data_IF_443187251442
#
_entry.id   IF_443187251442
#
_cell.length_a   1.000
_cell.length_b   1.000
_cell.length_c   1.000
_cell.angle_alpha   90.00
_cell.angle_beta   90.00
_cell.angle_gamma   90.00
#
_symmetry.space_group_name_H-M   'P 1'
#
loop_
_entity.id
_entity.type
_entity.pdbx_description
1 polymer ?
#
# COMPACT_ATOMS: atom_id res chain seq x y z
N UNK A 1 18.71 -6.38 -6.49
CA UNK A 1 17.13 -5.89 -5.86
C UNK A 1 15.84 -5.47 -6.44
N UNK A 2 16.12 -4.69 -6.99
CA UNK A 2 14.61 -4.65 -7.95
C UNK A 2 14.57 -5.40 -8.55
N UNK A 3 15.29 -6.10 -9.69
CA UNK A 3 15.01 -6.65 -10.28
C UNK A 3 13.91 -8.09 -9.35
N UNK A 4 14.42 -8.71 -8.45
CA UNK A 4 13.59 -9.12 -7.49
C UNK A 4 12.19 -9.13 -6.76
N UNK A 5 12.32 -8.10 -6.26
CA UNK A 5 11.09 -7.47 -5.77
C UNK A 5 10.34 -7.42 -6.76
N UNK A 6 10.65 -6.57 -7.95
CA UNK A 6 9.47 -6.02 -8.93
C UNK A 6 9.14 -7.61 -9.24
N UNK A 7 9.50 -8.66 -9.92
CA UNK A 7 8.72 -9.56 -10.08
C UNK A 7 7.81 -10.03 -8.79
N UNK A 8 8.38 -10.02 -7.80
CA UNK A 8 7.33 -10.32 -6.66
C UNK A 8 6.28 -9.57 -7.01
N UNK A 9 5.81 -8.18 -7.01
CA UNK A 9 5.17 -7.47 -7.03
C UNK A 9 4.02 -8.18 -8.61
N UNK A 10 4.65 -8.40 -9.52
CA UNK A 10 4.31 -8.65 -10.99
C UNK A 10 3.20 -10.23 -10.20
N UNK A 11 3.98 -10.97 -9.61
CA UNK A 11 3.44 -12.23 -8.69
C UNK A 11 1.51 -11.80 -8.34
N UNK A 12 1.84 -11.01 -7.62
CA UNK A 12 0.91 -10.54 -6.76
C UNK A 12 -0.40 -9.98 -7.54
N UNK A 13 0.40 -9.27 -8.37
CA UNK A 13 -0.62 -8.28 -9.19
C UNK A 13 -1.71 -9.57 -9.97
N UNK A 14 -1.15 -10.73 -10.15
CA UNK A 14 -1.60 -12.08 -11.08
C UNK A 14 -2.74 -12.42 -10.39
N UNK A 15 -2.35 -12.15 -9.04
CA UNK A 15 -3.54 -13.00 -8.30
C UNK A 15 -4.99 -11.81 -8.20
N UNK A 16 -4.56 -10.96 -8.54
CA UNK A 16 -5.87 -10.06 -8.97
C UNK A 16 -7.10 -9.99 -7.94
N UNK A 17 -6.62 -8.79 -7.32
CA UNK A 17 -8.00 -8.77 -5.44
C UNK A 17 -8.02 -9.61 -4.93
N UNK A 18 -7.29 -10.74 -4.64
CA UNK A 18 -7.25 -11.70 -3.48
C UNK A 18 -6.71 -10.80 -2.20
N UNK A 19 -5.79 -10.06 -1.95
CA UNK A 19 -4.92 -9.71 -1.02
C UNK A 19 -4.40 -8.48 -1.54
N UNK A 20 -4.80 -7.36 -0.44
CA UNK A 20 -3.20 -6.55 -0.40
C UNK A 20 -1.79 -7.22 -0.15
N UNK A 21 -0.82 -6.44 -0.68
CA UNK A 21 0.45 -6.62 -0.22
C UNK A 21 1.10 -5.45 0.53
N UNK A 22 2.03 -6.02 1.60
CA UNK A 22 2.53 -5.18 2.58
C UNK A 22 3.94 -5.34 1.85
N UNK A 23 4.53 -4.25 1.76
CA UNK A 23 6.49 -4.04 1.36
C UNK A 23 6.81 -3.49 2.60
N UNK A 24 7.56 -4.62 3.10
CA UNK A 24 8.11 -4.29 4.57
C UNK A 24 9.82 -4.35 4.25
N UNK A 25 10.62 -3.65 5.21
CA UNK A 25 11.41 -3.91 5.18
C UNK A 25 12.44 -2.22 5.95
N UNK A 26 13.57 -2.01 6.12
CA UNK A 26 14.29 -0.95 7.00
C UNK A 26 13.89 0.78 6.10
N UNK A 27 14.20 1.41 6.85
CA UNK A 27 14.00 2.92 5.92
C UNK A 27 14.93 2.96 5.00
N UNK A 28 14.51 3.75 4.08
CA UNK A 28 15.32 4.62 3.15
C UNK A 28 16.28 3.12 1.98
N UNK A 29 15.47 1.90 2.16
CA UNK A 29 15.67 0.86 1.31
C UNK A 29 14.97 1.16 -0.33
N UNK A 30 14.53 2.28 -0.04
CA UNK A 30 13.64 2.06 -1.73
C UNK A 30 12.12 1.90 -1.79
N UNK A 31 11.85 1.67 -0.76
CA UNK A 31 10.51 1.25 -0.95
C UNK A 31 9.52 1.55 -1.44
N UNK A 32 9.00 2.90 -1.21
CA UNK A 32 8.38 3.58 -1.99
C UNK A 32 8.59 3.96 -3.26
N UNK A 33 9.77 4.43 -3.63
CA UNK A 33 10.03 4.32 -4.58
C UNK A 33 9.66 2.77 -6.13
N UNK A 34 10.26 1.79 -5.37
CA UNK A 34 9.56 0.78 -6.19
C UNK A 34 7.97 0.74 -6.25
N UNK A 35 7.57 0.77 -5.21
CA UNK A 35 5.94 0.45 -5.43
C UNK A 35 5.56 1.91 -6.45
N UNK A 36 5.99 2.65 -6.26
CA UNK A 36 5.30 4.23 -7.31
C UNK A 36 6.22 3.73 -8.36
N UNK A 37 7.00 3.10 -8.51
CA UNK A 37 7.42 2.76 -10.39
C UNK A 37 6.62 1.86 -11.00
N UNK A 38 6.03 0.91 -9.62
CA UNK A 38 5.69 -0.31 -10.23
C UNK A 38 4.24 0.03 -10.90
N UNK A 39 3.68 0.66 -10.14
CA UNK A 39 2.47 1.34 -10.05
C UNK A 39 2.20 2.03 -11.49
N UNK A 40 3.29 2.98 -11.58
CA UNK A 40 3.25 3.58 -13.11
C UNK A 40 3.22 3.09 -14.15
N UNK A 41 4.17 2.00 -13.66
CA UNK A 41 4.38 1.04 -15.24
C UNK A 41 2.63 -0.17 -15.28
N UNK A 42 2.37 -0.20 -14.38
CA UNK A 42 1.48 -1.60 -14.39
C UNK A 42 -0.01 -1.25 -13.73
N UNK A 43 -0.22 0.05 -13.58
CA UNK A 43 -1.87 0.47 -13.70
C UNK A 43 -1.74 1.25 -14.20
N UNK A 44 -3.47 1.83 -14.36
CA UNK A 44 -3.75 3.02 -15.34
C UNK A 44 -3.34 4.37 -14.87
N UNK A 45 -4.07 4.28 -13.27
CA UNK A 45 -3.88 5.27 -12.67
C UNK A 45 -3.23 4.90 -11.07
N UNK A 46 -3.12 5.36 -10.09
CA UNK A 46 -2.69 5.08 -8.73
C UNK A 46 -2.78 6.22 -8.11
N UNK A 47 -2.84 6.24 -6.40
CA UNK A 47 -2.76 7.17 -5.76
C UNK A 47 -2.12 6.72 -4.80
N UNK A 48 -1.17 7.47 -4.26
CA UNK A 48 0.18 7.14 -2.88
C UNK A 48 -0.29 8.14 -2.02
N UNK A 49 -0.59 7.49 -0.62
CA UNK A 49 -1.14 8.26 0.28
C UNK A 49 0.19 8.09 1.40
N UNK A 50 0.77 9.11 1.76
CA UNK A 50 1.96 9.18 2.24
C UNK A 50 1.54 9.31 3.73
N UNK A 51 1.28 8.26 4.73
CA UNK A 51 0.92 9.11 6.35
C UNK A 51 1.93 9.52 7.07
N UNK A 52 3.17 9.63 6.31
CA UNK A 52 4.18 10.99 7.38
C UNK A 52 3.71 11.93 7.10
N UNK A 53 2.94 12.40 6.36
CA UNK A 53 2.66 14.21 5.73
C UNK A 53 1.03 13.57 5.62
N UNK A 54 0.02 12.80 6.08
CA UNK A 54 -0.97 12.74 5.80
C UNK A 54 -1.69 13.75 6.20
N UNK A 55 -2.64 14.80 5.69
CA UNK A 55 -3.58 15.77 6.63
C UNK A 55 -4.85 15.57 7.03
N UNK A 56 -5.40 15.77 7.96
CA UNK A 56 -6.92 16.14 8.69
C UNK A 56 -8.00 15.10 7.36
N UNK A 57 -7.90 15.97 6.42
CA UNK A 57 -9.11 15.30 5.94
C UNK A 57 -8.87 13.91 5.39
N UNK A 58 -7.79 13.52 4.91
CA UNK A 58 -7.55 12.32 4.93
C UNK A 58 -8.11 10.83 5.54
N UNK A 59 -7.59 11.87 7.02
CA UNK A 59 -7.43 11.50 8.21
C UNK A 59 -8.70 10.80 8.76
N UNK A 60 -9.88 11.63 8.32
CA UNK A 60 -11.60 11.88 8.94
C UNK A 60 -11.94 10.63 7.70
N UNK A 61 -11.48 10.86 6.69
CA UNK A 61 -11.73 9.27 5.15
C UNK A 61 -11.69 8.18 6.11
N UNK A 62 -10.68 7.68 6.40
CA UNK A 62 -10.55 6.60 7.36
C UNK A 62 -11.12 6.32 8.68
N UNK A 63 -11.46 7.45 9.38
CA UNK A 63 -11.98 7.46 10.59
C UNK A 63 -13.64 7.22 10.49
N UNK A 64 -14.37 7.71 9.44
CA UNK A 64 -15.91 8.45 9.34
C UNK A 64 -16.26 7.68 7.91
N UNK A 65 -15.73 7.58 7.05
CA UNK A 65 -16.32 6.93 5.72
C UNK A 65 -16.10 5.73 5.41
N UNK A 66 -15.63 5.17 6.47
CA UNK A 66 -15.40 3.76 5.77
C UNK A 66 -16.71 2.92 5.75
N UNK A 67 -17.48 3.25 6.36
CA UNK A 67 -19.38 2.66 6.45
C UNK A 67 -19.56 2.71 5.05
N UNK A 68 -19.05 4.03 4.05
CA UNK A 68 -19.60 3.90 2.83
C UNK A 68 -18.97 4.19 1.69
N UNK A 69 -17.78 3.04 1.33
CA UNK A 69 -16.90 2.92 0.29
C UNK A 69 -17.28 3.92 -0.86
N UNK A 70 -18.05 3.98 -1.29
CA UNK A 70 -18.47 5.15 -2.60
C UNK A 70 -18.39 6.22 -2.02
N UNK A 71 -18.44 6.89 -0.56
CA UNK A 71 -18.28 7.85 -0.42
C UNK A 71 -16.92 8.31 0.15
N UNK A 72 -16.00 7.17 0.65
CA UNK A 72 -14.62 7.27 0.68
C UNK A 72 -13.85 7.59 -0.27
N UNK A 73 -14.12 7.06 -1.68
CA UNK A 73 -13.37 6.93 -2.78
C UNK A 73 -14.07 8.23 -3.46
N UNK A 74 -14.88 8.69 -3.63
CA UNK A 74 -15.49 10.18 -4.56
C UNK A 74 -14.50 11.07 -3.40
N UNK A 75 -14.73 10.75 -2.37
CA UNK A 75 -13.49 11.94 -1.10
C UNK A 75 -12.12 11.95 -1.65
N UNK A 76 -11.53 10.52 -1.60
CA UNK A 76 -10.13 10.15 -1.98
C UNK A 76 -9.67 10.78 -3.35
N UNK A 77 -10.55 10.43 -4.76
CA UNK A 77 -10.45 11.12 -5.98
C UNK A 77 -10.03 12.32 -5.90
N UNK A 78 -11.19 13.41 -5.32
CA UNK A 78 -11.32 14.67 -5.18
C UNK A 78 -10.18 14.98 -4.52
N UNK A 79 -9.89 14.73 -3.33
CA UNK A 79 -8.51 15.10 -2.54
C UNK A 79 -6.95 15.37 -3.27
N UNK A 80 -6.92 13.94 -3.79
CA UNK A 80 -5.55 13.69 -4.93
C UNK A 80 -5.78 14.34 -6.10
N UNK A 81 -7.26 14.78 -6.62
CA UNK A 81 -7.53 14.80 -7.96
C UNK A 81 -6.64 13.72 -8.98
N UNK A 82 -6.94 12.51 -8.65
CA UNK A 82 -7.06 11.40 -9.66
C UNK A 82 -7.88 10.32 -9.50
N UNK A 83 -8.44 10.34 -10.92
CA UNK A 83 -9.35 9.17 -11.17
C UNK A 83 -9.01 7.65 -11.07
N UNK A 84 -9.63 6.91 -10.58
CA UNK A 84 -9.71 5.84 -9.88
C UNK A 84 -10.57 4.87 -11.33
N UNK A 85 -9.89 3.90 -11.77
CA UNK A 85 -10.61 2.85 -12.02
C UNK A 85 -10.84 1.27 -11.88
N UNK A 86 -12.00 0.61 -11.89
CA UNK A 86 -12.09 -0.58 -11.10
C UNK A 86 -11.06 -1.87 -11.68
N UNK A 87 -10.24 -2.20 -11.25
CA UNK A 87 -9.23 -3.45 -11.25
C UNK A 87 -8.25 -3.11 -11.86
N UNK A 88 -7.87 -1.58 -12.70
CA UNK A 88 -6.94 -1.13 -13.02
C UNK A 88 -6.18 0.41 -12.46
N UNK A 89 -6.49 -0.10 -11.34
CA UNK A 89 -6.04 1.21 -10.49
C UNK A 89 -5.38 0.49 -9.00
N UNK A 90 -4.04 1.52 -8.76
CA UNK A 90 -3.36 0.91 -7.49
C UNK A 90 -3.88 1.92 -6.35
N UNK A 91 -3.84 1.57 -5.03
CA UNK A 91 -3.73 2.91 -3.96
C UNK A 91 -2.36 2.31 -3.29
N UNK A 92 -1.48 3.17 -2.78
CA UNK A 92 -0.30 2.81 -1.91
C UNK A 92 -0.60 3.28 -0.98
N UNK A 93 -0.19 2.62 0.68
CA UNK A 93 -0.40 2.93 1.85
C UNK A 93 1.23 3.44 1.87
N UNK A 94 1.55 4.62 2.14
CA UNK A 94 2.96 4.68 2.35
C UNK A 94 3.39 4.75 3.81
N UNK A 95 3.96 4.04 4.45
CA UNK A 95 4.68 4.22 5.59
C UNK A 95 2.94 4.34 6.57
N UNK A 96 2.86 3.08 6.20
CA UNK A 96 1.31 2.68 7.12
C UNK A 96 1.55 2.26 8.24
N UNK A 97 2.70 2.31 9.25
CA UNK A 97 2.25 2.22 10.47
C UNK A 97 2.50 3.36 11.36
N UNK A 98 2.49 4.51 10.78
CA UNK A 98 1.79 5.64 11.24
C UNK A 98 0.60 6.09 11.65
N UNK A 99 -0.13 5.15 10.35
CA UNK A 99 -1.78 5.33 11.17
C UNK A 99 -2.23 4.17 10.78
N UNK A 100 -2.26 3.58 11.64
CA UNK A 100 -2.81 2.38 12.22
C UNK A 100 -4.55 2.19 11.72
N UNK A 101 -4.72 3.22 11.72
CA UNK A 101 -6.20 2.73 11.33
C UNK A 101 -6.40 2.32 10.08
N UNK A 102 -5.50 2.92 9.15
CA UNK A 102 -5.71 2.65 7.48
C UNK A 102 -4.99 1.45 7.28
N UNK A 103 -4.01 1.12 8.06
CA UNK A 103 -4.25 -0.51 8.32
C UNK A 103 -5.15 -1.29 8.31
N UNK A 104 -6.09 -0.86 9.19
CA UNK A 104 -7.21 -1.94 9.64
C UNK A 104 -8.03 -1.40 8.97
N UNK A 105 -7.77 -0.89 7.76
CA UNK A 105 -8.87 -0.74 6.94
C UNK A 105 -9.09 -1.82 5.76
N UNK A 106 -7.80 -2.05 5.10
CA UNK A 106 -7.32 -2.95 4.52
C UNK A 106 -8.63 -3.35 3.93
N UNK A 107 -8.76 -4.71 4.97
CA UNK A 107 -9.81 -5.54 5.21
C UNK A 107 -11.27 -5.44 4.36
N UNK A 108 -11.54 -4.44 4.80
CA UNK A 108 -12.67 -3.83 3.97
C UNK A 108 -12.70 -3.54 2.53
N UNK A 109 -11.15 -2.83 2.68
CA UNK A 109 -10.94 -2.29 1.11
C UNK A 109 -10.70 -3.64 0.12
N UNK A 110 -9.94 -4.64 0.36
CA UNK A 110 -9.79 -5.78 -0.27
C UNK A 110 -11.42 -6.27 -0.08
N UNK A 111 -12.07 -6.75 0.53
CA UNK A 111 -13.35 -6.89 0.01
C UNK A 111 -14.01 -6.07 -0.19
N UNK A 112 -14.04 -5.33 -0.71
CA UNK A 112 -15.20 -4.36 -1.68
C UNK A 112 -14.16 -4.78 -3.03
N UNK A 113 -12.93 -4.78 -3.88
CA UNK A 113 -12.73 -5.71 -4.33
C UNK A 113 -12.22 -4.33 -5.63
N UNK A 114 -12.92 -3.12 -5.58
CA UNK A 114 -12.77 -2.39 -7.00
C UNK A 114 -11.16 -2.32 -6.89
N UNK A 115 -10.28 -1.86 -6.41
CA UNK A 115 -9.12 -1.58 -6.47
C UNK A 115 -7.91 -2.22 -5.96
N UNK A 116 -6.21 -2.24 -6.54
CA UNK A 116 -5.73 -3.43 -6.08
C UNK A 116 -4.94 -2.21 -4.43
N UNK A 117 -4.28 -2.82 -3.20
CA UNK A 117 -4.08 -2.22 -2.54
C UNK A 117 -2.24 -2.38 -1.92
N UNK A 118 -0.94 -1.66 -2.19
CA UNK A 118 0.09 -1.74 -1.62
C UNK A 118 0.31 -0.84 -0.12
N UNK A 119 0.89 -1.55 0.79
CA UNK A 119 1.09 -1.17 1.81
C UNK A 119 3.14 -0.87 2.04
N UNK A 120 3.46 0.60 2.42
CA UNK A 120 4.58 0.30 2.53
C UNK A 120 5.05 0.49 4.51
N UNK A 121 5.76 -0.08 4.73
CA UNK A 121 6.13 0.42 6.58
C UNK A 121 7.87 -0.28 6.91
N UNK A 122 8.13 0.06 7.87
CA UNK A 122 9.41 -0.48 8.33
C UNK A 122 8.97 -1.72 9.41
N UNK A 123 9.68 -2.57 8.92
CA UNK A 123 10.08 -3.78 9.77
C UNK A 123 9.37 -3.97 11.16
N UNK A 124 10.49 -3.26 11.96
CA UNK A 124 9.99 -3.13 13.07
C UNK A 124 8.88 -2.06 13.88
N UNK A 125 8.53 -0.92 13.20
CA UNK A 125 7.84 -0.34 13.24
C UNK A 125 6.14 -1.22 13.46
N UNK A 126 5.92 -1.86 12.51
CA UNK A 126 5.19 -2.74 11.85
C UNK A 126 5.05 -3.87 13.70
N UNK A 127 6.15 -4.34 13.48
CA UNK A 127 6.00 -5.73 14.60
C UNK A 127 5.70 -4.64 16.04
N UNK A 128 5.47 -3.55 16.41
CA UNK A 128 5.83 -2.96 17.33
C UNK A 128 4.06 -2.65 17.50
N UNK A 129 3.14 -2.24 16.38
CA UNK A 129 2.05 -2.40 15.95
C UNK A 129 1.04 -3.46 16.03
N UNK A 130 1.81 -4.88 15.93
CA UNK A 130 1.09 -5.91 15.98
C UNK A 130 0.36 -5.89 17.07
N UNK A 131 0.91 -5.54 18.28
CA UNK A 131 -0.02 -5.72 19.78
C UNK A 131 -0.73 -4.30 19.81
N UNK A 132 -1.59 -3.77 19.09
CA UNK A 132 -2.71 -3.17 19.20
C UNK A 132 -3.26 -3.51 18.15
N UNK A 133 -3.04 -3.30 16.90
CA UNK A 133 -3.75 -3.91 16.07
C UNK A 133 -3.80 -5.24 15.43
N UNK A 134 -5.32 -5.82 14.92
CA UNK A 134 -5.65 -6.97 14.13
C UNK A 134 -4.72 -6.69 12.98
N UNK A 135 -4.07 -8.01 12.82
CA UNK A 135 -3.54 -7.85 11.07
C UNK A 135 -4.28 -8.54 10.54
N UNK A 136 -4.75 -7.69 8.99
CA UNK A 136 -5.62 -8.50 8.55
C UNK A 136 -5.07 -9.96 7.38
N UNK A 137 -6.29 -10.67 7.66
CA UNK A 137 -5.75 -12.35 7.09
C UNK A 137 -5.74 -11.60 5.36
N UNK A 138 -6.45 -10.48 5.21
CA UNK A 138 -6.21 -10.71 3.51
C UNK A 138 -5.03 -9.91 2.92
N UNK A 139 -3.85 -9.78 3.81
CA UNK A 139 -2.48 -9.50 3.59
C UNK A 139 -1.72 -10.00 3.18
N UNK A 140 -0.94 -10.12 2.40
CA UNK A 140 0.41 -10.67 1.78
C UNK A 140 1.61 -9.76 2.08
N UNK A 141 2.39 -10.29 2.62
CA UNK A 141 4.09 -9.10 2.74
C UNK A 141 4.87 -9.99 1.55
N UNK A 142 5.89 -8.97 1.46
CA UNK A 142 7.11 -8.89 1.28
C UNK A 142 8.09 -8.19 1.59
N UNK A 143 9.17 -9.32 1.77
CA UNK A 143 10.22 -8.18 2.55
C UNK A 143 11.22 -7.38 1.40
N UNK A 144 11.73 -6.44 1.61
CA UNK A 144 12.73 -5.32 1.36
C UNK A 144 13.99 -5.33 2.04
N UNK A 145 15.19 -5.83 1.21
CA UNK A 145 16.45 -5.47 2.10
C UNK A 145 17.35 -4.14 1.49
N UNK A 146 18.33 -4.08 2.46
CA UNK A 146 19.23 -3.15 1.91
C UNK A 146 19.56 -2.79 0.29
N UNK A 147 19.88 -2.06 -0.47
CA UNK A 147 19.67 -1.96 -2.07
C UNK A 147 21.26 -2.41 -2.43
N UNK A 148 22.08 -1.98 -1.74
CA UNK A 148 23.58 -1.96 -1.64
C UNK A 148 24.07 -3.58 -1.90
N UNK A 149 23.18 -4.30 -1.23
CA UNK A 149 23.72 -6.01 -0.75
C UNK A 149 22.97 -6.81 -2.08
N UNK A 150 21.85 -6.52 -2.74
CA UNK A 150 21.11 -7.14 -3.72
C UNK A 150 21.41 -6.67 -4.56
N UNK A 151 22.25 -5.28 -5.05
CA UNK A 151 22.42 -4.65 -6.12
C UNK A 151 24.04 -5.45 -6.81
N UNK A 152 24.67 -5.78 -5.62
CA UNK A 152 26.23 -6.50 -5.80
C UNK A 152 25.57 -8.02 -6.59
N UNK A 153 24.79 -8.54 -6.41
CA UNK A 153 24.54 -10.35 -6.57
C UNK A 153 23.86 -9.94 -7.74
N UNK A 154 23.18 -9.47 -8.58
CA UNK A 154 22.03 -8.91 -9.55
C UNK A 154 22.65 -8.24 -10.55
N UNK A 155 23.63 -7.30 -10.38
CA UNK A 155 24.09 -6.57 -11.33
C UNK A 155 25.54 -6.94 -11.95
#
# INVERSE_FOLDING_TARGET
MRRKIYQELLQWKQRSGESALLVQGARRVGKSYIVEAFAKAEYKSYILIDFNLVDQPVKEMFEHDLVDLKTFFMKLTTYYGVKLYERESLIIFDEVQLFPRARSAIKYLVADGRYDYIETGSLISIRENVKDILIPSEEDHVDMYPLDFDCLLYT
#
